data_IF_959246788527
#
_entry.id   IF_959246788527
#
_cell.length_a   1.000
_cell.length_b   1.000
_cell.length_c   1.000
_cell.angle_alpha   90.00
_cell.angle_beta   90.00
_cell.angle_gamma   90.00
#
_symmetry.space_group_name_H-M   'P 1'
#
loop_
_entity.id
_entity.type
_entity.pdbx_description
1 polymer ?
#
# COMPACT_ATOMS: atom_id res chain seq x y z
N UNK A 1 33.90 -11.75 -19.53
CA UNK A 1 32.37 -11.71 -19.37
C UNK A 1 32.32 -10.73 -18.64
N UNK A 2 31.57 -9.28 -19.13
CA UNK A 2 31.30 -8.33 -18.26
C UNK A 2 30.12 -8.47 -17.26
N UNK A 3 30.02 -8.14 -16.12
CA UNK A 3 28.90 -8.72 -14.96
C UNK A 3 27.87 -8.58 -15.54
N UNK A 4 27.04 -7.59 -16.22
CA UNK A 4 25.65 -7.23 -17.10
C UNK A 4 25.55 -8.96 -17.50
N UNK A 5 26.45 -9.19 -17.96
CA UNK A 5 26.32 -10.64 -18.83
C UNK A 5 25.91 -11.92 -17.88
N UNK A 6 26.19 -12.00 -16.53
CA UNK A 6 26.08 -12.42 -15.92
C UNK A 6 25.00 -12.34 -14.84
N UNK A 7 24.24 -11.28 -14.62
CA UNK A 7 22.82 -10.81 -14.25
C UNK A 7 21.65 -11.70 -15.14
N UNK A 8 20.85 -12.08 -14.78
CA UNK A 8 19.42 -12.54 -15.23
C UNK A 8 19.05 -11.40 -16.14
N UNK A 9 18.56 -11.85 -16.88
CA UNK A 9 18.02 -10.92 -18.13
C UNK A 9 16.97 -9.46 -17.84
N UNK A 10 16.11 -10.41 -17.09
CA UNK A 10 14.97 -9.88 -16.77
C UNK A 10 14.99 -8.59 -15.90
N UNK A 11 16.48 -8.45 -15.13
CA UNK A 11 17.17 -7.65 -14.14
C UNK A 11 17.47 -6.48 -14.63
N UNK A 12 17.74 -6.61 -16.23
CA UNK A 12 18.47 -5.38 -17.03
C UNK A 12 17.79 -4.39 -17.31
N UNK A 13 17.08 -4.65 -17.50
CA UNK A 13 15.62 -3.24 -17.99
C UNK A 13 14.40 -3.27 -16.98
N UNK A 14 14.92 -3.48 -15.42
CA UNK A 14 13.83 -3.52 -14.59
C UNK A 14 14.33 -1.93 -14.01
N UNK A 15 13.54 -0.89 -13.57
CA UNK A 15 13.58 0.26 -13.63
C UNK A 15 13.69 0.30 -12.25
N UNK A 16 14.90 1.13 -11.41
CA UNK A 16 14.79 0.98 -9.95
C UNK A 16 13.68 1.58 -9.73
N UNK A 17 13.11 1.09 -8.21
CA UNK A 17 12.43 2.01 -7.68
C UNK A 17 12.83 3.07 -7.35
N UNK A 18 12.03 4.60 -6.91
CA UNK A 18 12.88 5.59 -6.54
C UNK A 18 11.48 6.28 -5.50
N UNK A 19 12.40 5.77 -4.01
CA UNK A 19 11.30 5.96 -2.89
C UNK A 19 11.35 7.43 -3.02
N UNK A 20 10.32 8.34 -2.21
CA UNK A 20 10.37 9.37 -1.90
C UNK A 20 11.52 10.00 -1.17
N UNK A 21 11.76 11.43 -1.41
CA UNK A 21 13.31 11.90 -0.54
C UNK A 21 12.93 12.18 1.14
N UNK A 22 14.07 11.79 1.65
CA UNK A 22 14.54 11.63 3.30
C UNK A 22 14.14 13.29 3.41
N UNK A 23 13.65 13.49 5.14
CA UNK A 23 13.89 14.66 5.30
C UNK A 23 14.79 15.44 5.49
N UNK A 24 15.74 14.63 5.90
CA UNK A 24 17.64 15.03 6.41
C UNK A 24 17.67 15.10 4.61
N UNK A 25 17.72 14.51 3.72
CA UNK A 25 17.96 15.07 2.17
C UNK A 25 17.34 16.54 1.72
N UNK A 26 16.51 16.72 1.78
CA UNK A 26 15.64 18.11 1.42
C UNK A 26 16.49 18.89 2.24
N UNK A 27 16.35 18.56 3.77
CA UNK A 27 17.08 19.63 4.51
C UNK A 27 18.12 20.57 4.47
N UNK A 28 19.31 19.17 3.95
CA UNK A 28 20.50 19.79 3.41
C UNK A 28 20.67 20.18 1.96
N UNK A 29 19.82 19.97 0.83
CA UNK A 29 19.51 20.63 -0.58
C UNK A 29 19.30 21.73 -0.36
N UNK A 30 17.69 22.18 0.23
CA UNK A 30 17.41 23.39 0.65
C UNK A 30 17.95 24.37 1.41
N UNK A 31 18.68 24.03 2.17
CA UNK A 31 19.07 24.36 3.69
C UNK A 31 17.91 24.73 4.50
N UNK A 32 16.98 24.11 4.68
CA UNK A 32 15.85 23.98 5.13
C UNK A 32 16.51 23.53 7.20
N UNK A 33 15.41 23.90 8.08
CA UNK A 33 15.47 22.98 9.38
C UNK A 33 14.52 21.95 8.95
N UNK A 34 15.10 21.03 9.66
CA UNK A 34 14.09 19.50 9.02
C UNK A 34 13.07 19.63 10.19
N UNK A 35 12.79 20.39 11.35
CA UNK A 35 11.54 20.35 11.95
C UNK A 35 10.69 21.36 11.52
N UNK A 36 10.68 22.10 9.96
CA UNK A 36 10.06 22.75 9.29
C UNK A 36 9.42 21.97 7.99
N UNK A 37 9.75 20.77 8.29
CA UNK A 37 9.61 20.27 6.80
C UNK A 37 8.63 19.32 6.92
N UNK A 38 7.59 19.24 6.30
CA UNK A 38 6.88 18.37 5.98
C UNK A 38 6.70 17.54 4.93
N UNK A 39 6.77 16.46 5.60
CA UNK A 39 6.57 14.85 4.68
C UNK A 39 5.17 14.40 4.40
N UNK A 40 4.78 14.27 2.93
CA UNK A 40 3.30 14.33 2.95
C UNK A 40 3.24 13.36 1.79
N UNK A 41 4.59 12.45 1.38
CA UNK A 41 4.99 11.55 -0.08
C UNK A 41 4.66 10.41 0.51
N UNK A 42 4.55 9.85 1.50
CA UNK A 42 4.77 8.53 1.38
C UNK A 42 3.20 7.96 2.26
N UNK A 43 2.66 8.38 2.48
CA UNK A 43 1.23 7.90 2.78
C UNK A 43 1.18 7.17 4.25
N UNK A 44 2.02 7.75 5.12
CA UNK A 44 2.18 7.31 6.84
C UNK A 44 1.36 7.99 7.47
N UNK A 45 1.27 7.61 8.29
CA UNK A 45 0.10 8.16 9.91
C UNK A 45 0.38 9.20 10.24
N UNK A 46 0.52 10.82 10.31
CA UNK A 46 0.98 11.68 10.81
C UNK A 46 0.55 11.92 12.45
N UNK A 47 0.03 10.79 12.66
CA UNK A 47 -0.04 10.97 14.23
C UNK A 47 0.75 9.71 14.97
N UNK A 48 1.68 9.22 13.79
CA UNK A 48 2.28 7.70 14.72
C UNK A 48 1.40 6.23 14.91
N UNK A 49 2.20 5.66 15.98
CA UNK A 49 1.51 4.67 16.49
C UNK A 49 0.93 4.63 17.51
N UNK A 50 0.19 3.66 18.04
CA UNK A 50 -0.80 4.23 19.21
C UNK A 50 0.34 3.86 20.70
N UNK A 51 -0.04 4.21 21.71
CA UNK A 51 0.94 4.64 22.89
C UNK A 51 1.18 2.72 23.08
N UNK A 52 0.25 1.77 23.17
CA UNK A 52 0.06 0.37 23.47
C UNK A 52 1.43 -0.11 22.17
N UNK A 53 1.17 0.40 20.83
CA UNK A 53 2.14 -0.31 20.02
C UNK A 53 3.47 0.05 20.24
N UNK A 54 3.70 1.48 21.04
CA UNK A 54 4.77 1.99 21.25
C UNK A 54 5.86 1.40 22.37
N UNK A 55 4.79 1.16 23.42
CA UNK A 55 5.99 0.71 24.52
C UNK A 55 5.59 -1.14 24.30
N UNK A 56 4.40 -1.91 23.73
CA UNK A 56 5.22 -3.29 23.26
C UNK A 56 6.83 -3.18 22.19
N UNK A 57 6.88 -2.32 21.43
CA UNK A 57 7.74 -2.68 21.16
C UNK A 57 9.22 -2.32 21.84
N UNK A 58 8.98 -1.33 22.64
CA UNK A 58 10.19 -0.93 23.51
C UNK A 58 10.48 -2.38 24.60
N UNK A 59 9.55 -2.77 24.80
CA UNK A 59 9.82 -3.95 25.75
C UNK A 59 10.46 -5.44 24.92
N UNK A 60 9.87 -5.47 24.01
CA UNK A 60 10.76 -6.76 22.74
C UNK A 60 12.14 -6.57 22.32
N UNK A 61 12.87 -4.78 22.99
CA UNK A 61 14.23 -4.28 22.33
C UNK A 61 14.47 -5.24 23.53
N UNK A 62 14.03 -5.91 24.65
CA UNK A 62 15.61 -6.04 25.66
C UNK A 62 15.88 -7.81 25.06
N UNK A 63 15.17 -8.28 24.29
CA UNK A 63 14.94 -9.54 23.74
C UNK A 63 15.35 -9.68 22.09
N UNK A 64 16.08 -8.21 21.65
CA UNK A 64 16.79 -8.51 19.93
C UNK A 64 18.09 -9.25 20.05
N UNK A 65 18.19 -9.67 20.66
CA UNK A 65 19.41 -11.10 20.59
C UNK A 65 19.20 -12.59 20.45
N UNK A 66 17.97 -12.31 20.52
CA UNK A 66 17.13 -14.18 19.95
C UNK A 66 17.04 -13.69 18.67
N UNK A 67 16.52 -14.74 17.91
CA UNK A 67 15.49 -14.50 16.42
C UNK A 67 14.35 -14.55 16.98
N UNK A 68 13.57 -14.00 16.60
CA UNK A 68 12.00 -13.87 16.43
C UNK A 68 11.50 -15.36 16.58
N UNK A 69 10.03 -15.20 17.07
CA UNK A 69 9.69 -16.65 16.49
C UNK A 69 9.16 -16.81 15.28
N UNK A 70 9.77 -17.88 14.83
CA UNK A 70 9.63 -18.09 13.13
C UNK A 70 8.26 -18.28 12.53
N UNK A 71 7.11 -18.99 13.31
CA UNK A 71 5.72 -18.66 12.65
C UNK A 71 5.12 -17.49 12.93
N UNK A 72 5.19 -16.91 13.57
CA UNK A 72 4.51 -15.34 14.48
C UNK A 72 3.44 -15.80 14.52
N UNK A 73 3.31 -16.91 15.85
CA UNK A 73 2.08 -17.23 15.82
C UNK A 73 1.00 -16.74 16.80
N UNK A 74 1.35 -16.11 18.01
CA UNK A 74 0.94 -15.15 18.69
C UNK A 74 0.12 -14.01 17.67
N UNK A 75 0.91 -13.17 16.79
CA UNK A 75 0.70 -12.06 15.91
C UNK A 75 -0.34 -13.01 14.56
N UNK A 76 -0.56 -14.40 14.44
CA UNK A 76 -1.11 -14.95 13.39
C UNK A 76 -2.46 -15.27 14.66
N UNK A 77 -2.56 -15.74 15.43
CA UNK A 77 -3.30 -15.82 16.39
C UNK A 77 -4.34 -14.79 16.87
N UNK A 78 -3.72 -13.78 16.95
CA UNK A 78 -4.23 -11.95 16.97
C UNK A 78 -5.04 -11.35 15.87
N UNK A 79 -4.36 -11.63 14.68
CA UNK A 79 -4.77 -11.54 13.56
C UNK A 79 -6.15 -11.97 12.95
N UNK A 80 -6.15 -13.38 13.23
CA UNK A 80 -7.11 -14.45 12.72
C UNK A 80 -8.58 -14.12 13.83
N UNK A 81 -8.40 -14.17 15.21
CA UNK A 81 -9.01 -13.35 16.02
C UNK A 81 -10.19 -12.36 15.69
N UNK A 82 -9.09 -11.21 15.44
CA UNK A 82 -9.56 -10.12 14.61
C UNK A 82 -10.73 -10.26 13.35
N UNK A 83 -10.09 -11.26 12.74
CA UNK A 83 -10.79 -11.24 11.53
C UNK A 83 -11.69 -12.83 11.19
N UNK A 84 -11.28 -13.20 12.13
CA UNK A 84 -12.98 -14.31 12.63
C UNK A 84 -12.26 -15.32 11.85
N UNK A 85 -11.25 -15.89 11.50
CA UNK A 85 -10.43 -17.36 10.88
C UNK A 85 -9.86 -17.73 11.22
N UNK A 86 -9.29 -19.00 11.14
CA UNK A 86 -8.23 -19.77 11.14
C UNK A 86 -6.34 -18.95 11.35
N UNK A 87 -5.88 -19.85 12.22
CA UNK A 87 -4.21 -19.00 11.96
C UNK A 87 -3.74 -19.49 11.05
N UNK A 88 -4.07 -20.84 10.53
CA UNK A 88 -3.33 -21.24 9.63
C UNK A 88 -4.05 -20.48 7.96
N UNK A 89 -4.57 -19.96 8.14
CA UNK A 89 -5.13 -19.12 6.87
C UNK A 89 -4.57 -17.56 6.91
N UNK A 90 -3.62 -17.09 7.73
CA UNK A 90 -2.58 -15.98 7.86
C UNK A 90 -1.07 -16.60 7.52
N UNK A 91 -0.37 -15.13 6.49
CA UNK A 91 0.52 -15.26 6.44
C UNK A 91 0.87 -13.97 6.67
N UNK A 92 2.34 -14.03 7.14
CA UNK A 92 2.91 -12.67 7.52
C UNK A 92 4.31 -12.53 6.81
N UNK A 93 4.09 -11.08 6.36
CA UNK A 93 5.35 -10.56 5.56
C UNK A 93 5.85 -9.11 5.98
N UNK A 94 6.92 -8.79 5.69
CA UNK A 94 7.71 -7.92 6.21
C UNK A 94 7.35 -6.61 5.13
N UNK A 95 5.82 -6.09 5.51
CA UNK A 95 5.12 -5.05 4.91
C UNK A 95 4.18 -6.27 3.64
N UNK A 96 3.11 -6.08 3.41
CA UNK A 96 2.51 -6.35 2.52
C UNK A 96 3.23 -6.71 0.77
N UNK A 97 4.48 -6.26 0.76
CA UNK A 97 5.17 -5.90 -0.66
C UNK A 97 5.47 -7.47 -0.48
N UNK A 98 6.07 -8.25 0.69
CA UNK A 98 7.05 -9.35 0.94
C UNK A 98 5.82 -10.53 0.46
N UNK A 99 3.94 -10.29 0.56
CA UNK A 99 3.15 -10.79 0.49
C UNK A 99 3.02 -10.80 -1.57
N UNK A 100 3.25 -10.06 -1.92
CA UNK A 100 3.14 -9.45 -3.85
C UNK A 100 4.71 -10.31 -4.14
N UNK A 101 5.64 -10.25 -3.30
CA UNK A 101 6.64 -11.02 -3.91
C UNK A 101 6.31 -12.64 -3.47
N UNK A 102 5.94 -13.16 -2.60
CA UNK A 102 6.00 -14.29 -2.14
C UNK A 102 4.39 -14.83 -3.22
N UNK A 103 3.37 -14.57 -3.51
CA UNK A 103 2.58 -14.88 -4.94
C UNK A 103 3.56 -14.52 -6.27
N UNK A 104 4.22 -13.79 -6.34
CA UNK A 104 4.99 -14.48 -7.55
C UNK A 104 5.99 -15.41 -7.67
N UNK A 105 6.48 -15.57 -6.41
CA UNK A 105 7.46 -17.05 -6.56
C UNK A 105 6.79 -17.83 -6.29
N UNK A 106 5.64 -17.85 -5.97
CA UNK A 106 4.84 -19.25 -5.96
C UNK A 106 4.23 -19.68 -7.02
N UNK A 107 3.79 -18.79 -7.80
CA UNK A 107 2.43 -18.75 -8.90
C UNK A 107 2.88 -18.73 -10.01
N UNK A 108 3.92 -17.75 -10.12
CA UNK A 108 4.55 -16.72 -11.74
C UNK A 108 5.69 -17.97 -11.96
N UNK A 109 5.38 -18.00 -13.55
CA UNK A 109 6.28 -18.31 -14.41
C UNK A 109 6.74 -17.88 -15.46
N UNK A 110 7.64 -17.62 -16.15
CA UNK A 110 7.82 -17.35 -17.58
C UNK A 110 6.84 -17.49 -18.81
N UNK A 111 5.84 -16.24 -19.47
CA UNK A 111 4.97 -16.18 -20.19
C UNK A 111 3.35 -16.12 -19.65
N UNK A 112 3.47 -16.37 -18.02
CA UNK A 112 2.29 -16.04 -17.47
C UNK A 112 1.55 -14.55 -17.28
N UNK A 113 0.73 -14.36 -17.40
CA UNK A 113 0.43 -12.67 -17.33
C UNK A 113 -0.34 -12.61 -15.64
N UNK A 114 -0.33 -11.17 -15.29
CA UNK A 114 -1.07 -10.96 -13.79
C UNK A 114 -1.39 -9.34 -14.40
N UNK A 115 -2.82 -9.17 -14.24
CA UNK A 115 -3.67 -7.83 -14.45
C UNK A 115 -3.62 -7.18 -13.77
N UNK A 116 -3.69 -5.74 -13.68
CA UNK A 116 -3.29 -4.84 -13.14
C UNK A 116 -4.11 -3.81 -13.78
N UNK A 117 -4.61 -2.58 -12.58
CA UNK A 117 -4.83 -1.36 -13.13
C UNK A 117 -3.75 -0.55 -14.00
N UNK A 118 -4.09 0.23 -14.94
CA UNK A 118 -3.01 1.26 -15.17
C UNK A 118 -2.16 1.97 -14.49
N UNK A 119 -2.56 2.52 -13.59
CA UNK A 119 -2.68 3.56 -12.20
C UNK A 119 -2.63 3.00 -10.95
N UNK A 120 -2.56 1.16 -11.12
CA UNK A 120 -2.18 0.63 -9.46
C UNK A 120 -0.90 1.06 -9.49
N UNK A 121 -0.42 -0.07 -8.05
CA UNK A 121 0.50 0.45 -7.44
C UNK A 121 1.73 -0.70 -7.91
N UNK A 122 2.80 0.45 -8.15
CA UNK A 122 4.11 -0.28 -9.41
C UNK A 122 4.42 -1.44 -9.06
N UNK A 123 4.35 -1.77 -8.00
CA UNK A 123 5.31 -2.98 -7.69
C UNK A 123 4.32 -4.09 -7.73
N UNK A 124 3.06 -4.12 -8.08
CA UNK A 124 2.79 -5.27 -8.74
C UNK A 124 3.43 -5.51 -10.11
N UNK A 125 3.36 -4.76 -11.36
CA UNK A 125 4.35 -4.72 -12.34
C UNK A 125 5.44 -5.02 -12.22
N UNK A 126 5.87 -4.57 -11.15
CA UNK A 126 8.10 -4.77 -11.05
C UNK A 126 8.06 -6.33 -10.76
N UNK A 127 7.30 -6.75 -9.48
CA UNK A 127 7.62 -8.26 -9.07
C UNK A 127 7.02 -9.04 -10.60
N UNK A 128 5.79 -8.46 -11.15
CA UNK A 128 5.44 -9.54 -12.66
C UNK A 128 6.40 -9.46 -13.36
N UNK A 129 7.28 -8.35 -13.46
CA UNK A 129 8.27 -8.46 -14.69
C UNK A 129 9.50 -9.39 -13.87
N UNK A 130 10.10 -9.30 -12.67
CA UNK A 130 10.69 -9.71 -12.19
C UNK A 130 11.02 -11.28 -12.35
N UNK A 131 9.63 -11.74 -12.13
CA UNK A 131 9.05 -13.46 -12.39
C UNK A 131 8.90 -14.01 -13.83
N UNK A 132 9.33 -12.53 -14.82
CA UNK A 132 9.27 -13.62 -16.09
C UNK A 132 7.67 -13.09 -16.77
N UNK A 133 6.62 -13.05 -15.83
CA UNK A 133 5.47 -12.75 -16.07
C UNK A 133 5.52 -11.05 -17.14
N UNK A 134 3.90 -11.19 -17.70
CA UNK A 134 3.84 -10.04 -18.27
C UNK A 134 2.24 -9.19 -17.52
N UNK A 135 3.00 -8.23 -17.05
CA UNK A 135 1.58 -7.71 -16.68
C UNK A 135 1.16 -6.88 -17.59
N UNK A 136 -0.24 -7.14 -17.54
CA UNK A 136 -1.73 -6.35 -18.53
C UNK A 136 -1.91 -5.22 -17.54
N UNK A 137 -2.34 -4.21 -17.88
CA UNK A 137 -2.07 -2.94 -17.51
C UNK A 137 -3.96 -2.49 -18.44
N UNK A 138 -4.71 -2.78 -17.55
CA UNK A 138 -5.92 -2.17 -17.60
C UNK A 138 -6.22 -0.66 -17.84
N UNK A 139 -6.90 0.16 -18.63
CA UNK A 139 -7.35 1.42 -18.38
C UNK A 139 -8.03 1.66 -17.25
N UNK A 140 -8.45 2.98 -16.63
CA UNK A 140 -8.91 3.13 -15.50
C UNK A 140 -9.57 4.10 -15.65
N UNK A 141 -10.70 4.26 -16.42
CA UNK A 141 -11.80 5.81 -16.87
C UNK A 141 -12.18 6.02 -15.48
N UNK A 142 -12.02 7.31 -15.69
CA UNK A 142 -12.28 8.70 -13.86
C UNK A 142 -11.31 8.09 -12.98
N UNK A 143 -10.06 7.73 -13.33
CA UNK A 143 -9.10 6.64 -12.30
C UNK A 143 -9.59 5.70 -11.48
N UNK A 144 -11.05 5.36 -11.61
CA UNK A 144 -11.31 3.94 -10.83
C UNK A 144 -11.14 2.61 -12.07
N UNK A 145 -10.75 1.79 -10.89
CA UNK A 145 -10.41 -0.20 -12.17
C UNK A 145 -11.66 -0.58 -12.53
N UNK A 146 -11.73 -0.30 -14.37
CA UNK A 146 -12.77 -1.19 -14.89
C UNK A 146 -12.40 -2.58 -14.72
N UNK A 147 -13.37 -2.97 -13.71
CA UNK A 147 -13.53 -4.34 -13.33
C UNK A 147 -14.04 -5.26 -14.62
N UNK A 148 -15.20 -4.49 -15.44
CA UNK A 148 -15.76 -5.65 -16.29
C UNK A 148 -14.49 -5.67 -18.07
N UNK A 149 -13.38 -4.61 -18.16
CA UNK A 149 -12.44 -4.80 -19.01
C UNK A 149 -11.11 -5.70 -18.12
N UNK A 150 -11.19 -5.59 -16.64
CA UNK A 150 -10.29 -6.60 -15.98
C UNK A 150 -10.84 -8.03 -16.36
N UNK A 151 -12.11 -8.23 -16.00
CA UNK A 151 -12.97 -9.53 -16.15
C UNK A 151 -12.65 -9.91 -18.10
N UNK A 152 -13.07 -9.37 -18.94
CA UNK A 152 -12.44 -9.58 -20.18
C UNK A 152 -11.21 -9.92 -20.63
N UNK A 153 -9.79 -9.36 -20.12
CA UNK A 153 -8.81 -9.41 -20.30
C UNK A 153 -8.20 -10.47 -19.75
N UNK A 154 -9.16 -11.11 -19.45
CA UNK A 154 -8.25 -12.70 -18.54
C UNK A 154 -8.28 -13.82 -20.00
N UNK A 155 -6.89 -14.45 -19.91
CA UNK A 155 -6.93 -15.18 -20.85
C UNK A 155 -6.54 -16.90 -20.24
N UNK A 156 -6.25 -17.92 -20.61
CA UNK A 156 -5.56 -18.57 -20.34
C UNK A 156 -4.24 -19.04 -19.85
N UNK A 157 -3.28 -17.61 -19.68
CA UNK A 157 -2.31 -17.52 -19.22
C UNK A 157 -2.24 -16.82 -18.16
N UNK A 158 -3.45 -15.85 -17.70
CA UNK A 158 -3.99 -15.06 -16.51
C UNK A 158 -3.46 -15.72 -15.52
N UNK A 159 -3.11 -16.20 -14.73
CA UNK A 159 -2.17 -16.37 -13.41
C UNK A 159 -3.04 -15.66 -11.53
N UNK A 160 -2.68 -14.18 -11.95
CA UNK A 160 -2.79 -13.28 -10.88
C UNK A 160 -3.45 -11.78 -11.40
N UNK A 161 -4.57 -11.22 -10.69
CA UNK A 161 -4.99 -10.27 -10.54
C UNK A 161 -4.67 -9.70 -9.60
N UNK A 162 -3.88 -8.12 -9.55
CA UNK A 162 -4.17 -7.03 -8.25
C UNK A 162 -5.03 -6.18 -8.47
N UNK A 163 -5.99 -5.75 -7.44
CA UNK A 163 -7.17 -4.98 -7.02
C UNK A 163 -6.55 -4.26 -5.80
N UNK A 164 -5.93 -3.23 -5.64
CA UNK A 164 -6.12 -2.31 -4.63
C UNK A 164 -7.35 -1.51 -4.36
N UNK A 165 -7.90 -1.80 -3.04
CA UNK A 165 -9.00 -1.13 -2.95
C UNK A 165 -9.09 -0.23 -1.23
N UNK A 166 -8.63 0.73 -1.53
CA UNK A 166 -8.26 1.72 -2.08
C UNK A 166 -7.23 1.86 -2.89
N UNK A 167 -7.07 2.50 -4.58
CA UNK A 167 -6.20 2.22 -5.33
C UNK A 167 -5.30 3.43 -4.76
N UNK A 168 -3.51 3.20 -4.61
CA UNK A 168 -2.77 4.04 -5.01
C UNK A 168 -2.02 4.16 -6.06
N UNK A 169 -1.95 5.51 -7.24
CA UNK A 169 -2.19 6.51 -6.28
C UNK A 169 -3.70 7.62 -6.09
N UNK A 170 -4.58 6.88 -6.87
CA UNK A 170 -5.58 7.38 -7.20
C UNK A 170 -6.63 8.01 -5.63
N UNK A 171 -6.60 6.98 -4.97
CA UNK A 171 -7.69 7.29 -3.89
C UNK A 171 -8.59 6.53 -3.94
N UNK A 172 -8.95 6.17 -5.10
CA UNK A 172 -10.31 5.75 -6.07
C UNK A 172 -10.37 4.09 -4.93
N UNK A 173 -11.77 3.88 -5.41
CA UNK A 173 -12.40 2.33 -4.53
C UNK A 173 -13.57 2.26 -5.35
N UNK A 174 -13.63 0.68 -5.53
CA UNK A 174 -14.73 0.28 -6.63
C UNK A 174 -15.82 0.05 -5.11
N UNK A 175 -16.98 -0.13 -5.62
CA UNK A 175 -18.31 -0.80 -4.07
C UNK A 175 -17.25 -2.08 -3.36
N UNK A 176 -17.97 -2.50 -2.36
CA UNK A 176 -17.93 -3.76 -2.08
C UNK A 176 -18.35 -4.84 -2.72
N UNK A 177 -19.87 -4.46 -3.18
CA UNK A 177 -20.32 -5.42 -3.91
C UNK A 177 -20.26 -5.50 -5.36
N UNK A 178 -19.57 -4.84 -6.00
CA UNK A 178 -18.57 -5.01 -7.38
C UNK A 178 -17.70 -5.87 -7.01
N UNK A 179 -16.67 -4.99 -6.12
CA UNK A 179 -15.75 -6.85 -6.02
C UNK A 179 -15.94 -8.43 -5.62
N UNK A 180 -17.04 -8.05 -4.59
CA UNK A 180 -17.62 -9.40 -4.80
C UNK A 180 -17.52 -10.30 -5.48
N UNK A 181 -18.54 -9.46 -6.54
CA UNK A 181 -19.49 -10.01 -7.77
C UNK A 181 -18.52 -10.44 -8.53
N UNK A 182 -17.60 -9.45 -8.76
CA UNK A 182 -15.95 -9.50 -9.65
C UNK A 182 -15.36 -10.99 -9.24
N UNK A 183 -14.91 -10.93 -7.63
CA UNK A 183 -13.98 -12.10 -7.30
C UNK A 183 -14.52 -13.33 -7.11
N UNK A 184 -15.92 -13.70 -7.14
CA UNK A 184 -17.11 -14.42 -8.15
C UNK A 184 -17.20 -15.03 -8.74
N UNK A 185 -17.05 -14.33 -10.19
CA UNK A 185 -17.22 -14.12 -11.89
C UNK A 185 -15.75 -15.19 -12.43
N UNK A 186 -14.96 -14.76 -10.99
CA UNK A 186 -13.55 -15.26 -11.48
C UNK A 186 -13.02 -16.90 -11.99
N UNK A 187 -12.27 -17.22 -12.44
CA UNK A 187 -12.34 -18.89 -13.74
C UNK A 187 -11.14 -19.35 -12.83
N UNK A 188 -11.37 -20.38 -12.41
CA UNK A 188 -10.79 -21.44 -11.13
C UNK A 188 -9.01 -21.48 -11.60
N UNK A 189 -8.83 -21.05 -12.74
CA UNK A 189 -7.18 -21.44 -12.64
C UNK A 189 -6.77 -19.76 -12.06
N UNK A 190 -7.32 -18.29 -12.16
CA UNK A 190 -6.91 -17.01 -11.65
C UNK A 190 -7.03 -17.15 -10.31
N UNK A 191 -5.81 -16.49 -9.46
CA UNK A 191 -6.60 -16.35 -8.26
C UNK A 191 -6.37 -14.48 -8.11
N UNK A 192 -7.33 -14.24 -7.05
CA UNK A 192 -7.74 -12.61 -6.69
C UNK A 192 -6.85 -12.33 -5.93
N UNK A 193 -5.83 -11.15 -6.07
CA UNK A 193 -5.25 -10.60 -4.77
C UNK A 193 -5.84 -9.05 -4.36
N UNK A 194 -6.98 -8.99 -3.55
CA UNK A 194 -7.36 -7.63 -2.87
C UNK A 194 -6.37 -7.09 -2.19
N UNK A 195 -5.72 -5.98 -2.35
CA UNK A 195 -4.90 -5.20 -1.91
C UNK A 195 -5.73 -3.79 -1.04
N UNK A 196 -5.55 -4.47 0.75
CA UNK A 196 -6.16 -3.99 1.49
C UNK A 196 -5.45 -2.49 2.18
N UNK A 197 -4.42 -2.21 1.45
CA UNK A 197 -3.36 -1.08 2.60
C UNK A 197 -4.16 -0.13 3.46
N UNK A 198 -5.48 0.19 2.85
CA UNK A 198 -6.10 1.46 3.08
C UNK A 198 -7.53 1.12 3.71
N UNK A 199 -8.16 -0.17 3.70
CA UNK A 199 -9.01 -0.60 4.32
C UNK A 199 -10.04 -0.10 5.31
N UNK A 200 -8.81 0.06 6.75
CA UNK A 200 -9.11 0.88 7.60
C UNK A 200 -9.70 2.18 7.54
N UNK A 201 -9.74 2.93 6.58
CA UNK A 201 -10.21 4.20 6.08
C UNK A 201 -11.60 4.19 5.55
N UNK A 202 -12.19 2.97 5.03
CA UNK A 202 -13.20 2.84 4.87
C UNK A 202 -14.74 2.55 5.62
N UNK A 203 -15.61 3.34 5.09
CA UNK A 203 -16.68 3.11 6.38
C UNK A 203 -17.14 1.15 6.47
N UNK A 204 -17.42 1.42 4.97
CA UNK A 204 -17.89 -0.14 4.35
C UNK A 204 -16.87 -0.91 3.32
N UNK A 205 -15.79 -1.28 3.92
CA UNK A 205 -14.99 -2.01 3.31
C UNK A 205 -15.44 -3.44 2.67
N UNK A 206 -15.13 -4.10 1.49
CA UNK A 206 -15.14 -5.52 1.09
C UNK A 206 -14.74 -6.49 2.34
N UNK A 207 -15.56 -7.82 1.89
CA UNK A 207 -15.18 -9.10 2.86
C UNK A 207 -14.87 -10.22 2.33
N UNK A 208 -13.74 -10.43 1.68
CA UNK A 208 -13.82 -11.50 1.27
C UNK A 208 -13.60 -13.24 1.76
N UNK A 209 -13.96 -12.67 3.27
CA UNK A 209 -13.89 -14.24 3.77
C UNK A 209 -14.96 -14.91 3.15
N UNK A 210 -16.43 -14.85 3.01
CA UNK A 210 -17.04 -15.93 2.67
C UNK A 210 -16.62 -16.41 1.22
N UNK A 211 -15.93 -15.62 0.73
CA UNK A 211 -15.26 -16.61 -1.15
C UNK A 211 -14.14 -17.46 -0.32
N UNK A 212 -13.55 -16.98 0.41
CA UNK A 212 -12.24 -17.92 1.55
C UNK A 212 -13.10 -19.31 1.75
N UNK A 213 -14.15 -18.86 2.70
CA UNK A 213 -14.40 -20.29 2.79
C UNK A 213 -15.46 -21.27 2.03
N UNK A 214 -15.77 -20.47 0.70
CA UNK A 214 -16.52 -21.20 -0.50
C UNK A 214 -15.32 -21.92 -1.25
N UNK A 215 -13.98 -22.29 -0.69
CA UNK A 215 -12.83 -22.73 -1.73
C UNK A 215 -12.14 -21.45 -2.55
N UNK A 216 -12.99 -20.68 -2.86
CA UNK A 216 -12.06 -19.56 -4.16
C UNK A 216 -10.81 -19.35 -3.89
N UNK A 217 -10.11 -19.03 -4.57
CA UNK A 217 -8.84 -18.33 -5.26
C UNK A 217 -8.51 -17.18 -4.39
N UNK A 218 -8.94 -16.59 -3.47
CA UNK A 218 -8.93 -15.11 -3.24
C UNK A 218 -7.57 -15.34 -2.29
N UNK A 219 -7.17 -14.11 -1.90
CA UNK A 219 -6.09 -13.51 -0.95
C UNK A 219 -6.34 -12.18 -0.69
N UNK A 220 -6.64 -11.73 0.50
CA UNK A 220 -6.55 -10.53 0.60
C UNK A 220 -4.95 -9.85 1.35
N UNK A 221 -4.46 -8.60 1.15
CA UNK A 221 -3.48 -8.43 1.84
C UNK A 221 -3.47 -7.14 2.38
N UNK A 222 -3.35 -6.93 3.89
CA UNK A 222 -3.39 -5.52 5.03
C UNK A 222 -2.39 -5.12 4.93
N UNK A 223 -1.22 -4.10 5.65
CA UNK A 223 -0.19 -3.35 6.05
C UNK A 223 -0.32 -2.70 7.15
N UNK A 224 0.72 -2.76 8.28
CA UNK A 224 0.31 -2.13 9.97
C UNK A 224 0.97 -0.76 9.48
N UNK A 225 1.56 -0.59 7.69
CA UNK A 225 2.46 0.64 7.65
C UNK A 225 1.61 1.94 7.58
N UNK A 226 0.41 1.59 7.52
CA UNK A 226 -0.49 2.98 7.23
C UNK A 226 -1.17 3.88 8.67
N UNK A 227 -2.71 3.21 8.96
CA UNK A 227 -3.35 3.46 9.85
C UNK A 227 -2.77 3.54 10.81
N UNK A 228 -2.27 2.44 11.32
CA UNK A 228 -1.03 1.65 12.25
C UNK A 228 -0.29 2.50 12.85
N UNK A 229 0.72 3.15 11.63
CA UNK A 229 1.45 4.10 12.19
C UNK A 229 2.96 3.24 12.11
N UNK A 230 2.88 1.92 11.85
CA UNK A 230 4.06 0.95 12.06
C UNK A 230 4.92 0.75 10.71
N UNK A 231 5.30 2.07 9.82
CA UNK A 231 5.42 1.85 8.42
C UNK A 231 7.05 1.41 8.67
N UNK A 232 7.90 2.00 9.64
CA UNK A 232 9.14 1.74 10.02
C UNK A 232 9.65 0.28 10.41
N UNK A 233 9.02 -0.61 10.78
CA UNK A 233 8.60 -1.92 11.12
C UNK A 233 8.48 -2.69 10.04
N UNK A 234 8.09 -2.43 9.36
CA UNK A 234 7.74 -3.45 8.06
C UNK A 234 6.96 -4.61 8.28
N UNK A 235 5.61 -4.21 8.77
CA UNK A 235 5.09 -5.57 8.73
C UNK A 235 3.27 -5.78 8.01
N UNK A 236 3.27 -6.66 7.67
CA UNK A 236 2.23 -6.96 6.89
C UNK A 236 1.55 -8.17 6.84
N UNK A 237 0.56 -8.53 6.63
CA UNK A 237 0.06 -10.01 6.85
C UNK A 237 -0.74 -10.11 5.35
N UNK A 238 -1.06 -11.29 4.80
CA UNK A 238 -2.55 -11.85 3.81
C UNK A 238 -3.05 -12.72 4.64
N UNK A 239 -4.08 -12.85 3.90
CA UNK A 239 -5.48 -13.93 4.28
C UNK A 239 -6.34 -14.76 3.39
N UNK A 240 -6.53 -15.77 3.25
CA UNK A 240 -6.95 -16.77 2.42
C UNK A 240 -7.03 -18.16 2.49
N UNK A 241 -7.27 -19.00 1.67
CA UNK A 241 -7.40 -20.43 1.99
C UNK A 241 -6.24 -21.09 2.76
N UNK A 242 -6.14 -21.70 4.11
CA UNK A 242 -5.35 -22.12 4.14
C UNK A 242 -4.18 -23.04 3.59
N UNK A 243 -4.93 -23.67 2.05
CA UNK A 243 -4.09 -24.41 1.06
C UNK A 243 -3.43 -23.45 0.44
N UNK A 244 -3.98 -22.01 -0.19
CA UNK A 244 -2.91 -21.19 -0.48
C UNK A 244 -2.14 -20.69 0.61
N UNK A 245 -2.29 -20.22 1.26
CA UNK A 245 -1.51 -20.17 2.62
C UNK A 245 0.03 -20.87 2.66
N UNK A 246 -0.26 -22.46 2.78
CA UNK A 246 0.41 -23.21 3.10
C UNK A 246 1.19 -23.45 1.98
N UNK A 247 1.07 -22.98 0.69
CA UNK A 247 2.02 -22.70 -0.78
C UNK A 247 2.92 -21.33 -0.50
N UNK A 248 1.89 -20.20 -0.04
CA UNK A 248 3.21 -19.15 0.10
C UNK A 248 3.98 -19.13 1.63
N UNK A 249 3.62 -20.27 2.36
CA UNK A 249 4.77 -20.51 3.32
C UNK A 249 6.06 -21.16 3.07
N UNK A 250 5.58 -21.82 1.99
CA UNK A 250 7.02 -23.01 1.58
C UNK A 250 8.39 -21.83 1.01
N UNK A 251 7.56 -20.76 0.16
CA UNK A 251 8.59 -19.80 -0.50
C UNK A 251 9.14 -18.46 0.59
N UNK A 252 8.34 -18.11 1.75
CA UNK A 252 8.61 -17.54 2.96
C UNK A 252 10.14 -17.58 3.51
N UNK A 253 11.03 -16.55 3.96
CA UNK A 253 12.27 -16.76 3.98
C UNK A 253 11.87 -16.67 5.94
N UNK A 254 12.89 -17.64 6.63
CA UNK A 254 12.97 -18.37 8.26
C UNK A 254 13.35 -16.63 8.32
N UNK A 255 12.28 -16.76 9.69
CA UNK A 255 12.44 -15.27 10.54
C UNK A 255 12.05 -14.14 9.89
N UNK A 256 11.54 -13.91 8.88
CA UNK A 256 11.14 -12.66 8.03
C UNK A 256 10.61 -11.67 8.79
N UNK A 257 9.81 -11.72 9.80
CA UNK A 257 9.43 -10.39 10.55
C UNK A 257 9.90 -10.14 11.84
N UNK A 258 10.63 -9.35 12.02
CA UNK A 258 11.39 -8.94 13.28
C UNK A 258 10.25 -9.32 14.63
N UNK A 259 10.90 -9.66 15.89
CA UNK A 259 10.01 -9.41 17.67
C UNK A 259 9.31 -8.14 18.23
N UNK A 260 9.99 -7.16 17.33
CA UNK A 260 9.67 -5.50 17.75
C UNK A 260 8.94 -5.89 16.68
N UNK A 261 8.75 -5.65 15.23
CA UNK A 261 7.30 -5.71 14.83
C UNK A 261 5.92 -6.12 15.24
N UNK A 262 6.53 -8.07 15.81
CA UNK A 262 5.47 -8.97 15.62
C UNK A 262 4.76 -8.05 17.15
N UNK A 263 5.22 -7.83 18.24
CA UNK A 263 4.86 -7.05 19.46
C UNK A 263 4.14 -6.07 19.24
N UNK A 264 4.96 -5.07 18.63
CA UNK A 264 4.04 -3.93 18.09
C UNK A 264 2.69 -3.94 17.50
N UNK A 265 2.69 -4.83 16.59
CA UNK A 265 1.57 -5.24 15.58
C UNK A 265 0.40 -5.90 16.69
N UNK A 266 0.62 -6.87 17.96
CA UNK A 266 -0.33 -7.24 18.20
C UNK A 266 -0.90 -6.21 19.16
N UNK A 267 -0.02 -5.26 19.68
CA UNK A 267 -0.58 -4.34 20.66
C UNK A 267 -1.43 -3.15 20.07
N UNK A 268 -1.26 -3.13 18.42
CA UNK A 268 -1.91 -1.76 17.61
C UNK A 268 -3.10 -2.31 17.03
N UNK A 269 -3.02 -3.99 16.96
CA UNK A 269 -4.56 -4.78 16.55
C UNK A 269 -5.63 -4.10 17.97
N UNK A 270 -4.97 -4.51 19.01
CA UNK A 270 -5.91 -4.38 20.43
C UNK A 270 -6.38 -2.61 19.99
N UNK A 271 -5.69 -1.87 20.22
CA UNK A 271 -6.07 -0.51 20.11
C UNK A 271 -6.88 0.31 19.37
N UNK A 272 -8.30 -0.27 19.25
CA UNK A 272 -9.18 -0.13 18.46
C UNK A 272 -9.65 1.88 18.29
N UNK A 273 -9.75 2.39 19.63
CA UNK A 273 -9.88 3.49 19.38
C UNK A 273 -8.75 4.48 19.01
N UNK A 274 -7.78 3.73 18.71
CA UNK A 274 -6.59 4.76 18.34
C UNK A 274 -6.45 4.36 16.79
N UNK A 275 -7.32 3.26 16.12
CA UNK A 275 -7.55 3.38 14.95
C UNK A 275 -9.00 4.10 14.08
N UNK A 276 -9.60 3.80 15.57
CA UNK A 276 -11.15 5.23 14.89
C UNK A 276 -10.72 6.63 15.11
N UNK A 277 -9.90 6.87 16.18
CA UNK A 277 -9.28 8.47 16.38
C UNK A 277 -8.60 8.74 14.57
N UNK A 278 -7.32 8.02 14.56
CA UNK A 278 -6.86 7.88 13.55
C UNK A 278 -8.05 8.24 11.70
N UNK A 279 -8.94 7.31 12.03
CA UNK A 279 -9.61 7.38 10.49
C UNK A 279 -10.59 8.75 10.76
N UNK A 280 -10.71 9.09 12.14
CA UNK A 280 -12.00 10.50 12.21
C UNK A 280 -11.07 11.44 11.73
N UNK A 281 -9.89 11.89 12.47
CA UNK A 281 -8.33 12.97 11.63
C UNK A 281 -8.26 12.68 10.57
N UNK A 282 -8.17 11.83 9.47
CA UNK A 282 -8.22 11.62 8.36
C UNK A 282 -9.15 12.31 8.02
N UNK A 283 -10.60 11.87 8.37
CA UNK A 283 -11.89 11.92 7.40
C UNK A 283 -11.73 13.67 7.44
N UNK A 284 -11.39 14.27 8.65
CA UNK A 284 -11.46 15.69 8.84
C UNK A 284 -10.25 16.70 8.03
N UNK A 285 -8.79 15.97 7.85
CA UNK A 285 -8.11 16.10 7.55
C UNK A 285 -8.10 16.64 5.94
N UNK A 286 -8.92 15.32 5.32
CA UNK A 286 -9.21 15.34 3.93
C UNK A 286 -10.66 15.80 3.33
N UNK A 287 -11.24 16.16 4.41
CA UNK A 287 -12.62 17.69 4.34
C UNK A 287 -11.28 19.09 4.31
N UNK A 288 -10.84 19.17 4.94
CA UNK A 288 -9.72 20.55 4.81
C UNK A 288 -9.01 20.86 3.68
N UNK A 289 -8.15 19.77 3.21
CA UNK A 289 -7.49 19.62 2.11
C UNK A 289 -8.99 19.84 0.71
N UNK A 290 -10.12 19.32 0.95
CA UNK A 290 -10.31 19.29 -0.18
C UNK A 290 -11.31 20.75 -0.27
N UNK A 291 -11.42 21.20 0.94
CA UNK A 291 -11.54 22.86 0.58
C UNK A 291 -10.98 24.08 0.37
N UNK A 292 -9.26 23.52 0.69
CA UNK A 292 -8.44 24.34 0.60
C UNK A 292 -8.35 24.33 -0.66
N UNK A 293 -8.07 23.13 -1.48
CA UNK A 293 -7.95 22.88 -3.01
C UNK A 293 -8.99 23.58 -3.86
N UNK A 294 -10.19 23.83 -3.61
CA UNK A 294 -11.26 24.30 -3.83
C UNK A 294 -11.27 25.73 -4.14
N UNK A 295 -11.13 26.14 -2.79
CA UNK A 295 -10.36 28.06 -2.64
C UNK A 295 -9.29 28.22 -3.85
N UNK A 296 -8.54 27.72 -3.92
CA UNK A 296 -7.41 27.71 -5.13
C UNK A 296 -7.86 27.07 -6.50
N UNK A 297 -9.09 26.58 -6.81
CA UNK A 297 -9.44 26.19 -7.99
C UNK A 297 -8.65 25.46 -8.52
N UNK A 298 -8.03 24.49 -7.68
CA UNK A 298 -7.29 23.14 -8.47
C UNK A 298 -8.09 22.16 -8.07
N UNK A 299 -8.51 21.59 -9.02
CA UNK A 299 -9.01 20.26 -8.98
C UNK A 299 -8.08 18.97 -8.26
N UNK A 300 -9.22 17.68 -8.13
CA UNK A 300 -8.90 16.48 -6.99
C UNK A 300 -9.06 15.63 -7.52
N UNK A 301 -8.52 14.28 -7.56
CA UNK A 301 -9.76 13.19 -7.43
C UNK A 301 -9.81 12.91 -5.98
N UNK A 302 -11.36 12.59 -5.91
CA UNK A 302 -11.88 12.34 -4.49
C UNK A 302 -11.17 11.00 -3.67
N UNK A 303 -11.06 11.21 -2.63
CA UNK A 303 -10.37 9.83 -1.79
C UNK A 303 -11.23 9.25 -0.99
N UNK A 304 -10.75 7.81 -0.94
CA UNK A 304 -11.30 6.84 0.26
C UNK A 304 -10.18 6.52 1.06
N UNK A 305 -8.85 6.83 0.71
CA UNK A 305 -7.45 6.78 1.67
C UNK A 305 -7.05 7.82 2.37
N UNK A 306 -5.80 7.83 2.52
CA UNK A 306 -5.11 9.13 3.76
C UNK A 306 -4.24 10.07 3.04
N UNK A 307 -4.90 10.34 1.55
CA UNK A 307 -3.76 11.55 0.56
C UNK A 307 -4.69 11.68 -0.76
N UNK A 308 -4.74 12.76 -1.15
CA UNK A 308 -5.47 13.12 -2.58
C UNK A 308 -4.46 13.38 -4.08
N UNK A 309 -4.94 12.60 -4.56
CA UNK A 309 -4.28 13.04 -6.12
C UNK A 309 -4.79 14.66 -6.40
N UNK A 310 -3.68 15.23 -6.55
CA UNK A 310 -4.33 16.92 -7.46
C UNK A 310 -3.57 17.15 -8.06
N UNK A 311 -4.62 17.63 -9.31
CA UNK A 311 -3.88 18.01 -10.54
C UNK A 311 -3.41 19.61 -10.61
N UNK A 312 -2.38 19.82 -10.66
CA UNK A 312 -0.96 20.92 -10.84
C UNK A 312 -0.62 21.35 -11.74
N UNK A 313 -1.15 21.08 -12.79
CA UNK A 313 -0.74 20.83 -14.49
C UNK A 313 0.28 20.21 -14.74
N UNK A 314 1.58 21.07 -13.98
CA UNK A 314 3.28 20.35 -13.85
C UNK A 314 3.28 19.47 -12.82
N UNK A 315 3.37 18.36 -12.50
CA UNK A 315 3.76 17.89 -11.25
C UNK A 315 5.21 17.73 -10.65
N UNK A 316 5.96 17.58 -11.68
CA UNK A 316 7.41 17.60 -11.27
C UNK A 316 7.87 18.93 -11.12
N UNK A 317 7.43 19.88 -11.78
CA UNK A 317 7.69 21.39 -11.62
C UNK A 317 7.15 21.99 -9.93
N UNK A 318 5.73 21.58 -9.72
CA UNK A 318 5.32 21.96 -8.33
C UNK A 318 5.64 21.15 -7.41
N UNK A 319 6.22 19.55 -7.36
CA UNK A 319 6.98 18.99 -6.58
C UNK A 319 8.02 19.66 -6.33
N UNK A 320 8.69 19.98 -7.27
CA UNK A 320 10.35 20.57 -7.24
C UNK A 320 10.44 22.00 -5.95
N UNK A 321 9.44 22.74 -6.65
CA UNK A 321 9.11 24.01 -5.70
C UNK A 321 8.28 23.83 -5.00
N UNK A 322 7.50 22.97 -4.35
CA UNK A 322 7.24 22.54 -2.85
C UNK A 322 8.12 22.09 -2.27
N UNK A 323 9.15 21.39 -2.69
CA UNK A 323 9.96 20.93 -1.78
C UNK A 323 11.16 22.24 -1.15
N UNK A 324 11.26 23.28 -2.32
CA UNK A 324 12.32 24.12 -1.55
C UNK A 324 11.47 24.71 -0.79
N UNK A 325 10.40 24.70 -0.35
CA UNK A 325 9.15 25.33 0.57
C UNK A 325 8.76 24.75 1.68
N UNK A 326 10.09 23.17 1.58
CA UNK A 326 9.83 22.61 3.05
C UNK A 326 9.09 21.16 3.30
N UNK A 327 7.93 21.07 1.46
CA UNK A 327 6.55 20.36 1.12
C UNK A 327 7.15 19.30 0.83
N UNK A 328 7.52 17.89 0.95
CA UNK A 328 7.50 16.75 0.16
C UNK A 328 6.35 16.03 0.12
N UNK A 329 6.05 16.39 -1.69
CA UNK A 329 4.95 15.62 -1.98
C UNK A 329 5.22 14.35 -3.12
N UNK A 330 4.51 13.56 -3.26
CA UNK A 330 5.05 12.47 -4.47
C UNK A 330 4.73 13.15 -5.86
N UNK A 331 5.49 13.09 -6.91
CA UNK A 331 5.34 13.24 -8.35
C UNK A 331 5.13 12.12 -8.71
N UNK A 332 3.75 12.24 -10.05
CA UNK A 332 3.66 10.85 -10.51
C UNK A 332 4.21 10.48 -11.87
N UNK A 333 4.09 9.45 -11.96
CA UNK A 333 4.66 9.12 -13.70
C UNK A 333 4.19 9.71 -14.80
N UNK A 334 4.81 9.11 -15.64
CA UNK A 334 4.55 10.16 -17.17
C UNK A 334 3.13 10.12 -17.51
N UNK A 335 2.37 9.28 -17.16
CA UNK A 335 0.90 8.90 -17.62
C UNK A 335 0.19 9.66 -16.54
N UNK A 336 0.41 10.30 -15.51
CA UNK A 336 -0.41 11.20 -14.53
C UNK A 336 0.35 12.62 -14.68
N UNK A 337 1.53 12.75 -15.32
CA UNK A 337 2.39 14.30 -15.17
C UNK A 337 2.00 15.29 -14.65
N UNK A 338 0.73 15.51 -14.85
CA UNK A 338 0.01 16.96 -14.03
C UNK A 338 -0.59 16.91 -13.06
N UNK A 339 -0.18 15.54 -12.17
CA UNK A 339 -0.34 15.22 -10.80
C UNK A 339 0.35 15.49 -9.84
N UNK A 340 0.42 15.70 -8.84
CA UNK A 340 1.35 15.27 -7.49
C UNK A 340 0.28 14.80 -6.29
N UNK A 341 0.67 13.93 -5.53
CA UNK A 341 0.03 13.03 -4.58
C UNK A 341 0.51 13.58 -3.54
N UNK A 342 -0.90 13.72 -2.00
CA UNK A 342 -0.18 14.73 -0.88
C UNK A 342 -1.30 13.93 -0.10
N UNK A 343 -0.26 13.21 0.75
CA UNK A 343 -0.53 12.41 2.12
C UNK A 343 -1.52 13.56 3.05
N UNK A 344 -2.55 13.01 3.82
CA UNK A 344 -3.23 13.62 4.54
C UNK A 344 -2.11 14.07 5.79
N UNK A 345 -1.56 15.08 6.06
CA UNK A 345 -0.43 15.18 7.58
C UNK A 345 -1.65 15.59 8.53
N UNK A 346 -1.00 16.38 9.36
CA UNK A 346 -1.71 17.11 10.63
C UNK A 346 -2.45 18.44 10.31
N UNK A 347 -3.46 18.44 10.95
CA UNK A 347 -3.99 19.94 10.93
C UNK A 347 -3.29 21.23 10.05
N UNK A 348 -1.93 21.55 10.92
CA UNK A 348 -1.25 22.23 10.55
C UNK A 348 -0.23 21.79 9.36
N UNK A 349 0.04 20.75 9.27
CA UNK A 349 0.89 20.23 8.29
C UNK A 349 -0.17 20.34 6.64
N UNK A 350 -1.07 19.68 6.67
CA UNK A 350 -2.35 20.28 5.75
C UNK A 350 -2.57 21.78 5.45
N UNK A 351 -2.38 22.74 6.63
CA UNK A 351 -2.63 24.54 6.12
C UNK A 351 -1.01 24.77 5.25
N UNK A 352 0.10 24.22 6.01
CA UNK A 352 1.52 24.62 5.23
C UNK A 352 1.67 23.91 3.61
N UNK A 353 0.96 22.96 3.72
CA UNK A 353 0.89 22.63 2.11
C UNK A 353 -0.17 23.03 1.68
N UNK A 354 -1.14 23.79 1.74
CA UNK A 354 -2.34 24.69 1.26
C UNK A 354 -1.82 26.22 1.01
N UNK A 355 -0.86 26.39 1.79
CA UNK A 355 -0.21 27.67 1.48
C UNK A 355 0.88 27.51 0.88
N UNK A 356 1.71 26.37 0.62
CA UNK A 356 2.77 26.42 -0.30
C UNK A 356 2.22 26.75 -1.56
N UNK A 357 1.35 25.14 -1.60
CA UNK A 357 0.59 25.56 -3.48
C UNK A 357 -0.08 26.41 -3.38
N UNK A 358 -0.84 27.56 -2.56
CA UNK A 358 -0.60 28.76 -3.48
C UNK A 358 0.19 29.74 -3.78
N UNK A 359 1.42 29.46 -2.94
CA UNK A 359 2.25 30.36 -3.36
C UNK A 359 3.81 30.04 -4.60
N UNK A 360 3.17 28.69 -5.30
CA UNK A 360 3.55 28.13 -6.24
C UNK A 360 2.74 27.98 -7.44
N UNK A 361 1.56 28.37 -7.81
CA UNK A 361 0.68 28.04 -8.30
C UNK A 361 -0.14 29.17 -8.72
N UNK A 362 -0.32 30.70 -7.79
CA UNK A 362 -1.05 31.39 -8.14
C UNK A 362 -0.58 32.21 -7.79
#
# INVERSE_FOLDING_TARGET
MNLPQLANPRILDQPVYQPGKAIEDVAREYKLNPKDICKLASNENPWGASPSAIDAGKEALHHIHLYPEGSGAELRCAISENLGLQSDQIILGNGSNEIIELLGHVFLEEGDEVIVGEHAFVVYKLMSLLMGAKPVSIPMPNLVHDLNAMHRAITDKTKLIFLPSPNNPTGTANSPEEILAFAQSLPGHVIFCLDEAYTEYLEDPPDLRPLIQEGRKVLAMRTFSKIHGLAGLRIGYGYGSEQLVKLLQKARQPFNVNSIAQASAIAALKDKDWVAQCRKRNTDGLEQMALGLKNLNLEYVPSKANFLLVNVGDGQSTFESLQAKGIITRPMPESLNSFVRISIGTEEENRKALTALKQVLV
#
